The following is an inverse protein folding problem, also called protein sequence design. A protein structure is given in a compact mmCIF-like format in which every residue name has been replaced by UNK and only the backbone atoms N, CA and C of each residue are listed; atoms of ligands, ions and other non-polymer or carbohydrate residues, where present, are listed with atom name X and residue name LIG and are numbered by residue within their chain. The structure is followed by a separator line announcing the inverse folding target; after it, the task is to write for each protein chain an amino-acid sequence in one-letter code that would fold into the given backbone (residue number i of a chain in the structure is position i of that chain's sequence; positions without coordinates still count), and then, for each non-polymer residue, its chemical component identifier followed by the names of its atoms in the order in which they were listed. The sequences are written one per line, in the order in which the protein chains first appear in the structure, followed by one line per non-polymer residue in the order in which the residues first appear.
data_IF_793606591754
#
_entry.id   IF_793606591754
#
_cell.length_a   1.000
_cell.length_b   1.000
_cell.length_c   1.000
_cell.angle_alpha   90.00
_cell.angle_beta   90.00
_cell.angle_gamma   90.00
#
_symmetry.space_group_name_H-M   'P 1'
#
loop_
_entity.id
_entity.type
_entity.pdbx_description
1 polymer ?
#
# COMPACT_ATOMS: atom_id res chain seq x y z
N UNK A 1 24.93 -22.76 17.04
CA UNK A 1 23.27 -22.97 17.31
C UNK A 1 22.68 -21.88 17.38
N UNK A 2 23.58 -21.06 19.03
CA UNK A 2 22.30 -19.50 19.53
C UNK A 2 22.42 -18.51 18.41
N UNK A 3 22.91 -18.25 17.43
CA UNK A 3 23.01 -17.04 16.57
C UNK A 3 22.30 -17.50 15.54
N UNK A 4 21.52 -18.53 15.36
CA UNK A 4 20.86 -19.24 13.99
C UNK A 4 19.09 -18.89 14.60
N UNK A 5 19.14 -19.59 16.23
CA UNK A 5 17.79 -19.64 17.22
C UNK A 5 17.30 -17.66 17.10
N UNK A 6 18.71 -16.85 17.40
CA UNK A 6 18.36 -15.37 17.64
C UNK A 6 17.75 -14.96 16.02
N UNK A 7 18.02 -15.56 15.21
CA UNK A 7 17.46 -14.97 13.53
C UNK A 7 16.31 -15.32 13.42
N UNK A 8 15.48 -16.82 13.55
CA UNK A 8 14.70 -17.67 12.97
C UNK A 8 13.64 -17.38 14.36
N UNK A 9 14.19 -17.17 15.59
CA UNK A 9 12.76 -16.88 16.63
C UNK A 9 11.90 -15.96 16.35
N UNK A 10 12.50 -14.88 15.67
CA UNK A 10 11.08 -13.94 15.34
C UNK A 10 10.41 -14.32 14.21
N UNK A 11 10.94 -15.38 13.14
CA UNK A 11 10.16 -16.62 12.01
C UNK A 11 9.12 -17.07 12.06
N UNK A 12 9.21 -17.31 13.98
CA UNK A 12 8.55 -18.08 14.29
C UNK A 12 6.86 -17.62 14.84
N UNK A 13 6.78 -16.72 14.76
CA UNK A 13 5.75 -15.71 15.41
C UNK A 13 4.30 -15.27 14.15
N UNK A 14 3.52 -15.93 13.80
CA UNK A 14 2.17 -16.34 13.19
C UNK A 14 2.07 -14.88 12.67
N UNK A 15 2.22 -13.22 13.25
CA UNK A 15 2.47 -12.01 12.61
C UNK A 15 3.60 -11.80 11.80
N UNK A 16 4.88 -12.12 12.29
CA UNK A 16 5.76 -12.27 10.92
C UNK A 16 5.67 -12.52 9.57
N UNK A 17 4.68 -13.84 9.30
CA UNK A 17 4.77 -13.94 8.12
C UNK A 17 3.83 -13.09 7.39
N UNK A 18 2.77 -13.16 8.43
CA UNK A 18 1.73 -12.14 7.68
C UNK A 18 1.91 -10.95 7.41
N UNK A 19 2.69 -10.35 7.72
CA UNK A 19 3.21 -8.87 7.49
C UNK A 19 4.64 -8.93 6.22
N UNK A 20 5.09 -10.39 6.37
CA UNK A 20 6.21 -10.93 5.34
C UNK A 20 5.28 -11.20 4.27
N UNK A 21 3.90 -11.56 4.06
CA UNK A 21 3.43 -11.74 2.83
C UNK A 21 3.05 -10.57 2.75
N UNK A 22 2.08 -9.75 3.43
CA UNK A 22 2.11 -8.16 3.02
C UNK A 22 2.69 -7.34 2.06
N UNK A 23 3.80 -7.91 2.93
CA UNK A 23 4.78 -6.48 2.75
C UNK A 23 5.25 -7.06 1.01
N UNK A 24 5.43 -8.48 0.73
CA UNK A 24 5.79 -9.35 -0.49
C UNK A 24 4.75 -8.45 -1.52
N UNK A 25 3.38 -8.82 -1.09
CA UNK A 25 3.01 -8.44 -2.26
C UNK A 25 2.51 -7.50 -2.48
N UNK A 26 2.60 -6.17 -1.65
CA UNK A 26 2.62 -4.81 -1.52
C UNK A 26 4.12 -4.29 -2.65
N UNK A 27 4.81 -5.17 -2.46
CA UNK A 27 6.04 -4.65 -2.97
C UNK A 27 6.20 -5.24 -4.19
N UNK A 28 5.53 -6.30 -4.77
CA UNK A 28 5.56 -6.70 -6.06
C UNK A 28 4.70 -5.69 -6.60
N UNK A 29 3.64 -5.41 -6.35
CA UNK A 29 2.11 -4.40 -7.01
C UNK A 29 3.39 -3.05 -7.20
N UNK A 30 3.60 -2.36 -6.05
CA UNK A 30 4.09 -1.33 -5.67
C UNK A 30 5.74 -1.03 -7.29
N UNK A 31 6.46 -2.40 -7.51
CA UNK A 31 7.62 -2.18 -8.56
C UNK A 31 6.78 -2.07 -10.00
N UNK A 32 6.11 -2.69 -10.37
CA UNK A 32 5.05 -3.04 -11.14
C UNK A 32 4.67 -1.60 -11.95
N UNK A 33 3.76 -0.84 -10.87
CA UNK A 33 3.29 -0.02 -11.11
C UNK A 33 4.33 1.40 -11.00
N UNK A 34 5.26 1.54 -10.29
CA UNK A 34 6.64 2.29 -9.96
C UNK A 34 7.16 2.23 -11.87
N UNK A 35 7.77 1.11 -11.74
CA UNK A 35 8.53 0.99 -13.24
C UNK A 35 7.46 1.45 -14.81
N UNK A 36 6.13 1.18 -14.34
CA UNK A 36 4.84 1.97 -15.80
C UNK A 36 4.91 3.40 -15.31
N UNK A 37 4.93 3.80 -14.31
CA UNK A 37 4.46 5.34 -14.37
C UNK A 37 6.20 6.08 -14.69
N UNK A 38 7.26 6.08 -14.10
CA UNK A 38 8.61 6.02 -14.96
C UNK A 38 8.51 5.97 -16.45
N UNK A 39 8.45 5.06 -16.98
CA UNK A 39 8.22 4.75 -18.19
C UNK A 39 7.08 6.17 -18.68
N UNK A 40 6.21 6.19 -18.15
CA UNK A 40 5.23 7.39 -18.84
C UNK A 40 5.65 8.42 -18.79
N UNK A 41 7.22 8.98 -17.62
CA UNK A 41 7.07 10.56 -17.87
C UNK A 41 6.34 11.29 -16.67
N UNK A 42 5.04 9.92 -15.77
CA UNK A 42 4.53 10.60 -15.16
C UNK A 42 5.48 11.17 -13.24
N UNK A 43 6.42 12.11 -13.14
CA UNK A 43 7.41 12.39 -12.27
C UNK A 43 6.27 12.58 -10.83
N UNK A 44 5.17 13.30 -11.14
CA UNK A 44 4.73 13.70 -9.88
C UNK A 44 3.24 12.87 -9.72
N UNK A 45 3.03 11.77 -10.06
CA UNK A 45 1.40 11.28 -9.90
C UNK A 45 1.63 10.88 -8.85
N UNK A 46 2.48 10.34 -8.11
CA UNK A 46 2.58 9.51 -6.64
C UNK A 46 2.03 10.49 -5.76
N UNK A 47 2.48 12.42 -5.56
CA UNK A 47 1.96 13.64 -5.05
C UNK A 47 0.87 13.60 -5.12
N UNK A 48 0.19 13.65 -6.36
CA UNK A 48 -1.20 13.84 -6.75
C UNK A 48 -1.74 13.11 -6.17
N UNK A 49 -2.06 11.44 -6.46
CA UNK A 49 -2.41 10.62 -6.26
C UNK A 49 -2.83 10.55 -4.63
N UNK A 50 -1.65 10.90 -3.73
CA UNK A 50 -1.81 11.13 -2.18
C UNK A 50 -2.44 11.59 -1.85
N UNK A 51 -2.90 13.10 -2.11
CA UNK A 51 -3.68 14.43 -1.94
C UNK A 51 -5.13 14.56 -2.23
N UNK A 52 -4.98 13.31 -3.45
CA UNK A 52 -6.63 13.26 -4.05
C UNK A 52 -7.11 12.42 -3.29
N UNK A 53 -6.52 11.17 -3.05
CA UNK A 53 -7.19 9.72 -1.79
C UNK A 53 -6.97 10.06 -0.28
N UNK A 54 -6.51 10.86 0.06
CA UNK A 54 -6.44 11.50 1.36
C UNK A 54 -7.82 11.44 1.84
N UNK A 55 -8.64 13.16 1.48
CA UNK A 55 -10.14 12.98 1.93
C UNK A 55 -10.94 11.73 1.99
N UNK A 56 -10.96 11.07 1.16
CA UNK A 56 -11.55 9.87 0.95
C UNK A 56 -11.51 8.84 1.94
N UNK A 57 -10.35 8.39 1.86
CA UNK A 57 -10.17 7.63 3.25
C UNK A 57 -10.79 8.14 4.81
N UNK A 58 -10.38 9.78 4.87
CA UNK A 58 -11.26 10.08 5.95
C UNK A 58 -12.92 10.43 5.87
N UNK A 59 -13.37 10.39 4.66
CA UNK A 59 -14.91 10.26 4.57
C UNK A 59 -15.36 8.77 5.02
N UNK A 60 -14.54 7.90 4.20
CA UNK A 60 -15.01 6.18 4.41
C UNK A 60 -14.46 6.03 6.36
N UNK A 61 -13.60 6.53 6.82
CA UNK A 61 -13.55 6.75 8.25
C UNK A 61 -14.43 6.96 9.12
N UNK A 62 -15.27 8.24 8.78
CA UNK A 62 -15.84 9.49 9.86
C UNK A 62 -17.35 8.58 9.11
N UNK A 63 -17.77 7.62 7.93
CA UNK A 63 -18.86 6.66 7.59
C UNK A 63 -18.87 5.77 8.60
N UNK A 64 -17.66 5.17 8.58
CA UNK A 64 -17.92 3.49 9.46
C UNK A 64 -17.31 2.75 8.38
N UNK A 65 -17.02 2.86 7.01
CA UNK A 65 -16.71 2.35 6.19
C UNK A 65 -15.46 1.85 6.02
N UNK A 66 -15.42 0.49 5.25
CA UNK A 66 -14.12 0.05 4.86
C UNK A 66 -12.89 1.35 4.11
N UNK A 67 -11.82 1.53 4.84
CA UNK A 67 -11.04 2.77 4.35
C UNK A 67 -10.35 2.48 3.02
N UNK A 68 -10.12 1.15 2.67
CA UNK A 68 -10.24 0.75 1.16
C UNK A 68 -11.14 1.02 -0.30
N UNK A 69 -12.58 1.38 0.35
CA UNK A 69 -13.84 1.99 -0.04
C UNK A 69 -13.18 3.68 -0.58
N UNK A 70 -12.98 3.93 0.19
CA UNK A 70 -13.12 5.47 0.34
C UNK A 70 -11.59 5.66 -0.48
N UNK A 71 -10.60 5.21 -0.51
CA UNK A 71 -9.33 5.10 -1.05
C UNK A 71 -9.61 4.93 -2.44
N UNK A 72 -10.38 3.83 -2.57
CA UNK A 72 -10.67 3.45 -4.12
C UNK A 72 -11.50 4.63 -4.85
N UNK A 73 -12.63 4.92 -3.83
CA UNK A 73 -14.06 5.46 -4.75
C UNK A 73 -13.24 7.16 -5.51
N UNK A 74 -12.33 7.71 -4.66
CA UNK A 74 -11.96 9.33 -4.53
C UNK A 74 -10.65 8.61 -5.62
N UNK A 75 -9.92 7.76 -5.97
CA UNK A 75 -8.37 7.46 -6.62
C UNK A 75 -9.38 7.44 -7.93
N UNK A 76 -10.08 6.84 -7.99
CA UNK A 76 -11.16 6.11 -9.64
C UNK A 76 -11.32 7.77 -9.81
N UNK A 77 -12.19 8.83 -9.15
CA UNK A 77 -12.58 10.06 -9.33
C UNK A 77 -11.54 10.75 -9.81
N UNK A 78 -9.98 10.76 -8.74
CA UNK A 78 -9.01 11.27 -9.33
C UNK A 78 -8.38 11.21 -11.02
N UNK A 79 -8.83 9.95 -11.17
CA UNK A 79 -8.05 9.34 -12.52
C UNK A 79 -9.33 9.60 -13.64
N UNK A 80 -10.37 9.97 -13.19
CA UNK A 80 -10.94 10.09 -14.28
C UNK A 80 -11.38 12.09 -14.32
N UNK A 81 -11.02 12.70 -13.74
CA UNK A 81 -11.21 14.39 -13.84
C UNK A 81 -9.89 15.17 -14.07
#
# INVERSE_FOLDING_TARGET
MALIEWFLSPLSYPFMWRALLASLMVGVVCSVLGVYVILQGMAFFGDALSHAILPGIVLAFLAGWPLAVGALLFGILAAVG
#
